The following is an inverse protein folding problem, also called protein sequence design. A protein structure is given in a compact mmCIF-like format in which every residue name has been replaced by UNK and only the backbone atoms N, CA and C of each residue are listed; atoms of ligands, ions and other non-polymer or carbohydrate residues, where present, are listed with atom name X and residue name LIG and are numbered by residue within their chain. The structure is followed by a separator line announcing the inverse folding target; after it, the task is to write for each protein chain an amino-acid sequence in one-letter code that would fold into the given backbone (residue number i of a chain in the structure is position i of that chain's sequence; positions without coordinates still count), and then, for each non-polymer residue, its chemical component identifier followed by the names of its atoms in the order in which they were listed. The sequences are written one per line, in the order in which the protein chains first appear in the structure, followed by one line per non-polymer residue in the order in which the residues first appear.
data_IF_865206431188
#
_entry.id   IF_865206431188
#
_cell.length_a   1.000
_cell.length_b   1.000
_cell.length_c   1.000
_cell.angle_alpha   90.00
_cell.angle_beta   90.00
_cell.angle_gamma   90.00
#
_symmetry.space_group_name_H-M   'P 1'
#
loop_
_entity.id
_entity.type
_entity.pdbx_description
1 polymer ?
#
# COMPACT_ATOMS: atom_id res chain seq x y z
N UNK A 1 30.30 42.63 17.03
CA UNK A 1 29.99 41.63 17.87
C UNK A 1 28.50 41.04 18.01
N UNK A 2 27.86 42.02 18.36
CA UNK A 2 26.38 41.94 18.77
C UNK A 2 25.57 41.33 17.58
N UNK A 3 25.54 42.33 16.34
CA UNK A 3 25.19 41.40 15.22
C UNK A 3 25.30 39.86 14.60
N UNK A 4 26.56 39.37 14.79
CA UNK A 4 26.80 38.23 14.72
C UNK A 4 26.47 36.85 15.80
N UNK A 5 26.61 37.67 17.18
CA UNK A 5 25.35 36.64 18.10
C UNK A 5 23.56 36.53 17.48
N UNK A 6 23.50 37.90 16.59
CA UNK A 6 22.00 37.65 16.58
C UNK A 6 21.59 36.68 15.39
N UNK A 7 22.20 36.94 14.01
CA UNK A 7 22.52 36.19 13.01
C UNK A 7 22.54 34.66 13.41
N UNK A 8 23.78 34.29 14.27
CA UNK A 8 24.13 32.86 14.70
C UNK A 8 22.21 32.27 15.49
N UNK A 9 21.65 33.07 16.53
CA UNK A 9 20.21 32.73 16.68
C UNK A 9 19.52 32.54 15.99
N UNK A 10 19.31 33.21 14.89
CA UNK A 10 18.20 33.22 13.69
C UNK A 10 18.64 32.00 12.99
N UNK A 11 19.91 31.53 12.75
CA UNK A 11 19.99 30.26 11.67
C UNK A 11 19.72 29.00 12.75
N UNK A 12 20.36 29.02 13.97
CA UNK A 12 19.76 28.04 14.86
C UNK A 12 18.13 27.96 15.18
N UNK A 13 17.72 29.02 15.11
CA UNK A 13 16.09 28.95 14.93
C UNK A 13 15.47 28.24 13.97
N UNK A 14 16.33 28.73 12.57
CA UNK A 14 15.76 28.15 11.16
C UNK A 14 15.94 26.56 11.48
N UNK A 15 17.19 25.93 11.76
CA UNK A 15 17.59 24.90 11.47
C UNK A 15 16.87 23.94 12.69
N UNK A 16 16.10 24.83 13.51
CA UNK A 16 15.78 24.01 14.88
C UNK A 16 14.22 23.58 13.77
N UNK A 17 13.74 24.72 13.40
CA UNK A 17 11.81 24.86 12.70
C UNK A 17 12.57 23.93 11.59
N UNK A 18 13.98 23.82 10.96
CA UNK A 18 13.58 22.43 9.51
C UNK A 18 13.87 21.11 10.48
N UNK A 19 14.35 20.86 11.34
CA UNK A 19 14.80 19.74 12.31
C UNK A 19 12.76 18.91 11.87
N UNK A 20 12.22 20.20 12.99
CA UNK A 20 11.01 19.78 13.71
C UNK A 20 10.06 19.68 12.39
N UNK A 21 9.83 20.50 11.69
CA UNK A 21 9.40 19.90 10.31
C UNK A 21 9.71 18.72 9.68
N UNK A 22 10.51 18.24 9.71
CA UNK A 22 11.82 16.92 8.94
C UNK A 22 11.00 15.97 10.00
N UNK A 23 10.61 16.14 11.41
CA UNK A 23 10.49 15.26 12.20
C UNK A 23 9.08 15.25 12.26
N UNK A 24 8.19 15.88 12.40
CA UNK A 24 6.55 16.09 12.28
C UNK A 24 6.39 15.46 10.52
N UNK A 25 7.04 15.53 9.46
CA UNK A 25 6.45 14.80 8.57
C UNK A 25 7.16 13.24 8.53
N UNK A 26 8.14 12.73 9.30
CA UNK A 26 8.37 11.87 9.56
C UNK A 26 7.08 10.81 10.49
N UNK A 27 7.19 11.82 11.54
CA UNK A 27 5.58 11.16 12.41
C UNK A 27 4.22 11.09 11.32
N UNK A 28 4.04 11.75 10.85
CA UNK A 28 2.73 11.92 10.15
C UNK A 28 2.71 10.59 9.29
N UNK A 29 4.02 10.59 8.25
CA UNK A 29 4.34 9.54 7.18
C UNK A 29 3.76 8.10 7.79
N UNK A 30 4.24 8.11 9.43
CA UNK A 30 4.31 7.26 10.08
C UNK A 30 2.98 6.48 10.16
N UNK A 31 2.07 7.76 11.39
CA UNK A 31 0.99 7.66 11.70
C UNK A 31 -0.31 7.63 10.44
N UNK A 32 -0.12 8.28 9.67
CA UNK A 32 -1.21 8.57 8.64
C UNK A 32 -0.32 7.90 7.22
N UNK A 33 -1.37 7.36 6.35
CA UNK A 33 -0.79 6.88 5.30
C UNK A 33 -1.31 7.74 4.38
N UNK A 34 -0.67 9.07 4.22
CA UNK A 34 -0.94 10.55 3.83
C UNK A 34 -0.39 10.23 1.89
N UNK A 35 -1.49 9.96 1.23
CA UNK A 35 -1.06 9.82 0.02
C UNK A 35 -1.80 10.76 -0.96
N UNK A 36 -0.50 11.90 -0.95
CA UNK A 36 -0.72 13.43 -1.95
C UNK A 36 -0.76 13.09 -3.03
N UNK A 37 -0.62 12.21 -3.52
CA UNK A 37 -0.56 11.82 -5.09
C UNK A 37 -1.93 11.60 -5.51
N UNK A 38 -2.92 12.52 -6.54
CA UNK A 38 -3.76 12.49 -7.25
C UNK A 38 -4.13 11.11 -8.03
N UNK A 39 -3.10 10.24 -8.06
CA UNK A 39 -3.04 8.71 -8.85
C UNK A 39 -4.12 7.98 -8.27
N UNK A 40 -5.08 8.30 -7.14
CA UNK A 40 -6.08 7.29 -6.34
C UNK A 40 -7.32 7.88 -7.31
N UNK A 41 -7.14 9.33 -7.95
CA UNK A 41 -8.69 9.47 -8.82
C UNK A 41 -8.36 9.72 -10.02
N UNK A 42 -7.55 9.35 -10.82
CA UNK A 42 -6.90 9.20 -11.89
C UNK A 42 -7.10 7.98 -13.13
N UNK A 43 -7.03 6.75 -12.33
CA UNK A 43 -6.91 5.17 -12.84
C UNK A 43 -8.12 5.03 -12.80
N UNK A 44 -9.08 4.79 -14.40
CA UNK A 44 -10.30 4.25 -14.06
C UNK A 44 -10.24 2.75 -13.56
N UNK A 45 -11.25 2.19 -12.91
CA UNK A 45 -11.51 1.21 -11.90
C UNK A 45 -11.18 1.14 -10.88
N UNK A 46 -9.60 1.66 -10.35
CA UNK A 46 -9.33 1.38 -8.83
C UNK A 46 -10.71 1.48 -7.44
N UNK A 47 -11.26 2.02 -8.07
CA UNK A 47 -12.16 2.08 -7.23
C UNK A 47 -12.99 1.44 -6.58
N UNK A 48 -13.02 0.03 -6.77
CA UNK A 48 -13.74 -1.30 -6.55
C UNK A 48 -12.98 -2.13 -6.03
N UNK A 49 -11.62 -1.76 -5.55
CA UNK A 49 -10.47 -2.38 -4.65
C UNK A 49 -11.18 -2.29 -2.89
N UNK A 50 -11.49 -3.34 -2.37
CA UNK A 50 -11.69 -3.23 -1.14
C UNK A 50 -10.62 -3.61 -0.71
N UNK A 51 -10.14 -3.61 0.59
CA UNK A 51 -8.72 -3.96 1.89
C UNK A 51 -9.28 -4.95 3.01
N UNK A 52 -9.49 -5.81 3.30
CA UNK A 52 -9.75 -6.79 3.80
C UNK A 52 -8.97 -7.52 5.15
N UNK A 53 -9.70 -6.90 6.14
CA UNK A 53 -8.54 -7.58 7.43
C UNK A 53 -9.82 -8.72 7.95
N UNK A 54 -9.21 -10.01 7.31
CA UNK A 54 -9.91 -11.30 7.78
C UNK A 54 -9.95 -11.74 9.02
N UNK A 55 -9.10 -11.29 10.05
CA UNK A 55 -9.10 -11.54 11.63
C UNK A 55 -10.23 -10.55 12.45
N UNK A 56 -10.76 -8.89 11.92
CA UNK A 56 -11.60 -8.44 12.44
C UNK A 56 -12.44 -8.01 11.74
N UNK A 57 -12.86 -8.82 10.58
CA UNK A 57 -13.96 -9.07 9.68
C UNK A 57 -14.52 -7.47 9.63
N UNK A 58 -13.50 -6.47 8.99
CA UNK A 58 -13.57 -5.43 8.79
C UNK A 58 -12.87 -5.19 7.84
N UNK A 59 -13.70 -4.29 6.76
CA UNK A 59 -13.06 -4.07 5.00
C UNK A 59 -13.18 -2.57 5.53
N UNK A 60 -11.92 -1.61 4.35
CA UNK A 60 -11.21 -0.77 4.15
C UNK A 60 -11.35 -0.11 2.70
N UNK A 61 -11.45 0.93 2.66
CA UNK A 61 -11.49 1.56 1.21
C UNK A 61 -10.07 2.14 0.90
N UNK A 62 -9.62 2.69 -0.08
CA UNK A 62 -8.27 4.14 -0.01
C UNK A 62 -9.01 5.31 -0.04
N UNK A 63 -8.67 6.20 0.71
CA UNK A 63 -8.89 7.46 0.74
C UNK A 63 -7.45 8.37 0.82
N UNK A 64 -7.62 9.55 0.73
CA UNK A 64 -6.62 10.52 0.64
C UNK A 64 -5.32 10.28 1.77
N UNK A 65 -6.19 9.79 3.16
CA UNK A 65 -5.26 9.27 4.20
C UNK A 65 -5.01 7.93 4.40
N UNK A 66 -4.90 6.94 3.68
CA UNK A 66 -4.49 5.83 3.24
C UNK A 66 -5.71 4.86 2.97
N UNK A 67 -5.88 3.80 3.63
CA UNK A 67 -7.03 3.51 4.13
C UNK A 67 -8.37 3.28 5.05
N UNK A 68 -9.33 3.28 4.79
CA UNK A 68 -10.98 4.05 5.33
C UNK A 68 -11.46 3.07 5.70
N UNK A 69 -11.81 2.10 6.91
CA UNK A 69 -12.87 1.65 7.71
C UNK A 69 -14.11 1.65 6.02
N UNK A 70 -14.97 0.90 5.76
CA UNK A 70 -16.11 1.18 5.22
C UNK A 70 -17.56 0.25 5.40
N UNK A 71 -18.54 0.54 5.66
CA UNK A 71 -19.53 0.35 6.10
C UNK A 71 -20.45 -0.52 4.58
N UNK A 72 -19.69 -0.02 3.41
CA UNK A 72 -21.03 -0.16 2.04
C UNK A 72 -20.08 -1.54 1.40
N UNK A 73 -19.00 -1.80 1.94
CA UNK A 73 -18.25 -2.95 1.10
C UNK A 73 -18.66 -4.24 1.89
N UNK A 74 -19.79 -4.87 0.96
CA UNK A 74 -19.78 -6.31 0.99
C UNK A 74 -18.90 -6.85 0.54
N UNK A 75 -17.81 -7.86 1.79
CA UNK A 75 -16.24 -8.08 1.65
C UNK A 75 -16.69 -9.71 1.63
N UNK A 76 -16.49 -10.43 1.21
CA UNK A 76 -16.08 -12.16 1.57
C UNK A 76 -15.13 -11.99 2.13
N UNK A 77 -14.66 -12.53 3.00
CA UNK A 77 -13.56 -13.02 4.39
C UNK A 77 -13.25 -14.40 3.60
N UNK A 78 -13.46 -14.88 3.18
CA UNK A 78 -12.69 -16.07 2.54
C UNK A 78 -11.29 -15.50 1.81
N UNK A 79 -10.57 -16.88 1.87
CA UNK A 79 -9.15 -16.55 1.49
C UNK A 79 -8.63 -17.14 0.02
N UNK A 80 -8.34 -16.11 -0.86
CA UNK A 80 -8.27 -16.35 -2.32
C UNK A 80 -9.44 -16.86 -2.66
N UNK A 81 -10.46 -16.49 -3.24
CA UNK A 81 -12.08 -17.10 -4.23
C UNK A 81 -11.83 -17.25 -5.28
N UNK A 82 -10.74 -18.14 -5.94
CA UNK A 82 -10.38 -18.60 -6.96
C UNK A 82 -9.21 -20.15 -6.87
N UNK A 83 -9.16 -20.25 -6.02
CA UNK A 83 -8.54 -21.81 -4.89
C UNK A 83 -7.13 -21.83 -5.07
N UNK A 84 -6.77 -20.13 -4.55
CA UNK A 84 -5.26 -19.87 -4.13
C UNK A 84 -4.13 -20.22 -4.98
N UNK A 85 -3.10 -20.86 -4.32
CA UNK A 85 -1.86 -20.66 -5.28
C UNK A 85 -2.24 -21.77 -6.69
N UNK A 86 -2.92 -22.63 -7.10
CA UNK A 86 -3.39 -23.42 -7.87
C UNK A 86 -4.56 -22.87 -8.68
N UNK A 87 -4.76 -21.89 -8.69
CA UNK A 87 -6.16 -20.53 -8.71
C UNK A 87 -5.43 -20.35 -10.37
N UNK A 88 -6.66 -20.14 -11.09
CA UNK A 88 -6.37 -19.16 -12.30
C UNK A 88 -5.26 -17.51 -12.29
N UNK A 89 -6.37 -16.81 -11.13
CA UNK A 89 -5.38 -15.44 -11.18
C UNK A 89 -4.06 -15.43 -10.46
N UNK A 90 -3.70 -16.72 -9.96
CA UNK A 90 -2.30 -17.11 -9.65
C UNK A 90 -1.41 -17.16 -10.87
N UNK A 91 -2.08 -18.10 -11.37
CA UNK A 91 -1.33 -18.49 -12.49
C UNK A 91 -1.04 -17.12 -13.77
N UNK A 92 -2.17 -16.92 -13.80
CA UNK A 92 -1.95 -14.93 -14.73
C UNK A 92 -0.96 -14.21 -14.31
N UNK A 93 -0.46 -14.16 -12.74
CA UNK A 93 -0.06 -12.76 -12.23
C UNK A 93 1.25 -13.66 -12.29
N UNK A 94 1.90 -14.50 -12.09
CA UNK A 94 2.87 -15.53 -12.01
C UNK A 94 3.41 -15.80 -13.02
N UNK A 95 2.52 -15.60 -14.24
CA UNK A 95 3.28 -15.36 -15.69
C UNK A 95 4.04 -14.56 -16.18
N UNK A 96 3.65 -12.87 -15.55
CA UNK A 96 4.31 -11.84 -15.65
C UNK A 96 5.31 -11.39 -14.62
N UNK A 97 4.78 -11.61 -13.41
CA UNK A 97 5.90 -11.17 -12.53
C UNK A 97 6.77 -12.12 -11.85
N UNK A 98 8.34 -11.71 -12.25
CA UNK A 98 9.50 -12.64 -11.75
C UNK A 98 9.49 -13.38 -10.48
N UNK A 99 9.47 -12.61 -9.56
CA UNK A 99 9.74 -12.67 -8.01
C UNK A 99 8.70 -12.80 -7.55
N UNK A 100 8.26 -13.92 -7.01
CA UNK A 100 7.24 -14.75 -6.65
C UNK A 100 7.15 -14.41 -4.70
N UNK A 101 8.86 -14.41 -4.31
CA UNK A 101 9.06 -15.09 -3.13
C UNK A 101 8.12 -14.76 -2.13
N UNK A 102 7.27 -13.04 -2.36
CA UNK A 102 7.38 -12.39 -1.01
C UNK A 102 5.56 -12.08 -1.69
N UNK A 103 5.07 -12.46 -1.90
CA UNK A 103 3.36 -12.44 -2.76
C UNK A 103 2.77 -13.00 -1.39
N UNK A 104 1.53 -11.74 -1.33
CA UNK A 104 0.57 -12.04 -0.47
C UNK A 104 -0.81 -12.19 -0.50
N UNK A 105 -1.73 -11.26 -0.96
CA UNK A 105 -2.71 -11.73 -1.48
C UNK A 105 -3.17 -11.58 -2.83
N UNK A 106 -4.17 -11.92 -3.56
CA UNK A 106 -4.17 -11.24 -4.86
C UNK A 106 -5.95 -11.39 -5.22
N UNK A 107 -6.37 -10.84 -6.47
CA UNK A 107 -7.37 -10.91 -6.68
C UNK A 107 -7.35 -10.13 -8.35
N UNK A 108 -8.81 -11.13 -9.12
CA UNK A 108 -8.49 -10.91 -10.05
C UNK A 108 -10.42 -9.12 -10.40
N UNK A 109 -10.04 -8.26 -11.39
CA UNK A 109 -11.10 -7.46 -11.28
C UNK A 109 -12.39 -8.35 -11.77
N UNK A 110 -13.43 -7.98 -12.11
CA UNK A 110 -14.66 -8.53 -12.31
C UNK A 110 -14.56 -8.51 -13.98
N UNK A 111 -14.22 -7.65 -14.85
CA UNK A 111 -13.72 -7.73 -15.93
C UNK A 111 -12.43 -9.10 -16.23
N UNK A 112 -12.07 -9.13 -15.37
CA UNK A 112 -10.74 -10.56 -15.46
C UNK A 112 -9.57 -9.55 -16.70
N UNK A 113 -9.39 -8.43 -16.44
CA UNK A 113 -8.05 -7.45 -17.60
C UNK A 113 -7.07 -6.88 -16.30
N UNK A 114 -7.28 -7.22 -15.07
CA UNK A 114 -6.53 -6.76 -13.88
C UNK A 114 -6.30 -7.69 -13.07
N UNK A 115 -5.29 -7.59 -12.46
CA UNK A 115 -5.17 -8.51 -11.43
C UNK A 115 -4.79 -7.62 -10.15
N UNK A 116 -5.17 -7.45 -8.89
CA UNK A 116 -4.61 -6.44 -7.82
C UNK A 116 -4.06 -7.68 -7.03
N UNK A 117 -2.96 -7.38 -6.28
CA UNK A 117 -1.91 -8.27 -5.74
C UNK A 117 -1.15 -7.32 -4.52
N UNK A 118 -0.63 -8.16 -3.75
CA UNK A 118 0.20 -7.34 -2.40
C UNK A 118 1.29 -8.07 -2.49
N UNK A 119 2.41 -7.16 -2.38
CA UNK A 119 3.84 -7.71 -2.40
C UNK A 119 4.21 -7.11 -0.89
N UNK A 120 5.09 -8.17 0.15
CA UNK A 120 5.71 -7.69 1.24
C UNK A 120 7.44 -7.13 0.36
N UNK A 121 7.94 -6.35 0.95
CA UNK A 121 9.33 -5.93 0.81
C UNK A 121 9.91 -6.02 2.19
N UNK A 122 10.73 -7.21 2.63
CA UNK A 122 11.49 -7.67 3.41
C UNK A 122 12.70 -6.74 3.96
N UNK A 123 13.22 -6.94 5.37
CA UNK A 123 14.20 -6.05 5.52
C UNK A 123 15.51 -7.04 5.10
N UNK A 124 15.16 -7.86 5.35
CA UNK A 124 16.99 -9.08 5.00
C UNK A 124 15.79 -10.41 4.37
N UNK A 125 16.28 -10.67 3.26
CA UNK A 125 16.13 -11.72 2.53
C UNK A 125 16.54 -13.07 2.97
N UNK A 126 17.25 -13.22 4.24
CA UNK A 126 17.44 -14.72 4.82
C UNK A 126 16.65 -14.72 6.24
N UNK A 127 15.86 -13.92 6.58
CA UNK A 127 14.57 -13.77 7.51
C UNK A 127 13.10 -13.14 7.10
N UNK A 128 12.45 -14.01 5.58
CA UNK A 128 11.69 -13.52 4.72
C UNK A 128 10.20 -13.20 5.69
N UNK A 129 9.88 -13.56 6.85
CA UNK A 129 9.12 -12.89 7.83
C UNK A 129 9.09 -11.67 8.42
N UNK A 130 10.32 -10.80 8.09
CA UNK A 130 10.72 -9.53 8.79
C UNK A 130 10.05 -8.64 7.10
N UNK A 131 8.77 -8.12 7.54
CA UNK A 131 8.47 -7.06 6.24
C UNK A 131 8.62 -6.41 6.84
N UNK A 132 8.88 -5.59 5.83
CA UNK A 132 9.31 -3.77 6.83
C UNK A 132 7.88 -2.71 6.14
N UNK A 133 7.56 -3.32 4.49
CA UNK A 133 6.25 -2.53 3.98
C UNK A 133 5.71 -3.23 2.89
N UNK A 134 4.71 -3.10 2.17
CA UNK A 134 3.94 -3.77 1.56
C UNK A 134 3.30 -2.92 0.85
N UNK A 135 3.38 -3.52 -0.68
CA UNK A 135 3.08 -2.77 -2.07
C UNK A 135 1.90 -3.34 -2.31
N UNK A 136 0.84 -2.48 -2.42
CA UNK A 136 -0.60 -3.03 -2.80
C UNK A 136 -0.14 -2.61 -4.80
N UNK A 137 0.07 -3.74 -5.45
CA UNK A 137 0.00 -3.45 -6.88
C UNK A 137 -1.45 -4.06 -7.80
N UNK A 138 -1.30 -3.20 -9.26
CA UNK A 138 -2.58 -3.83 -9.74
C UNK A 138 -1.79 -4.16 -11.19
N UNK A 139 -1.59 -5.15 -11.85
CA UNK A 139 -0.95 -5.41 -12.79
C UNK A 139 -2.42 -5.29 -14.18
N UNK A 140 -2.05 -5.14 -15.31
CA UNK A 140 -2.68 -4.74 -15.91
C UNK A 140 -2.32 -5.79 -17.45
N UNK A 141 -3.52 -6.86 -17.17
CA UNK A 141 -2.83 -8.20 -18.01
C UNK A 141 -2.99 -7.51 -19.70
N UNK A 142 -3.27 -6.82 -20.36
CA UNK A 142 -3.22 -6.10 -21.83
C UNK A 142 -1.96 -5.41 -22.18
N UNK A 143 -0.97 -4.98 -21.39
CA UNK A 143 -0.13 -4.18 -21.27
C UNK A 143 1.04 -4.71 -20.56
N UNK A 144 0.84 -5.85 -19.37
CA UNK A 144 1.45 -6.31 -18.55
C UNK A 144 2.45 -4.97 -17.99
N UNK A 145 1.45 -4.12 -17.89
CA UNK A 145 2.50 -2.71 -16.74
C UNK A 145 1.74 -3.19 -15.15
N UNK A 146 2.36 -2.37 -14.38
CA UNK A 146 2.59 -2.71 -12.96
C UNK A 146 2.26 -1.82 -12.60
N UNK A 147 1.26 -1.09 -11.63
CA UNK A 147 0.88 -0.31 -11.04
C UNK A 147 1.19 -0.15 -9.30
N UNK A 148 1.99 0.66 -8.20
CA UNK A 148 1.64 0.78 -7.65
C UNK A 148 0.58 1.50 -6.22
N UNK A 149 -0.51 1.09 -5.97
CA UNK A 149 -1.70 1.75 -5.98
C UNK A 149 -1.95 2.34 -4.67
N UNK A 150 -0.61 1.60 -3.69
CA UNK A 150 -0.85 2.08 -2.35
C UNK A 150 0.22 1.16 -1.51
N UNK A 151 0.93 2.11 -0.87
CA UNK A 151 1.98 1.27 -0.03
C UNK A 151 2.20 1.24 1.62
N UNK A 152 1.86 0.40 2.39
CA UNK A 152 1.48 0.52 3.73
C UNK A 152 2.66 -0.16 4.62
N UNK A 153 2.62 0.13 6.35
CA UNK A 153 3.19 -0.41 6.96
C UNK A 153 3.48 -2.00 7.03
N UNK A 154 4.35 -2.29 7.29
CA UNK A 154 4.15 -4.24 7.49
C UNK A 154 3.39 -4.62 8.60
N UNK A 155 2.21 -4.46 9.48
CA UNK A 155 1.21 -4.52 10.09
C UNK A 155 0.25 -4.41 9.11
N UNK A 156 0.31 -3.92 7.58
CA UNK A 156 -0.74 -4.12 6.86
C UNK A 156 -1.03 -5.06 5.54
N UNK A 157 0.45 -5.88 5.72
CA UNK A 157 0.91 -7.08 5.02
C UNK A 157 -0.46 -8.18 5.00
N UNK A 158 -1.19 -8.09 6.15
CA UNK A 158 -2.21 -9.32 6.38
C UNK A 158 -3.69 -8.89 5.52
N UNK A 159 -3.82 -7.68 5.12
CA UNK A 159 -4.88 -7.01 4.53
C UNK A 159 -5.34 -8.32 2.99
N UNK A 160 -5.93 -8.81 2.96
CA UNK A 160 -6.83 -9.39 2.04
C UNK A 160 -7.77 -8.40 0.81
N UNK A 161 -7.29 -8.75 -0.30
CA UNK A 161 -7.82 -8.20 -1.52
C UNK A 161 -9.32 -8.55 -1.96
N UNK A 162 -9.84 -8.14 -2.84
CA UNK A 162 -11.29 -7.83 -3.34
C UNK A 162 -11.36 -7.16 -4.29
N UNK A 163 -12.20 -7.08 -5.43
CA UNK A 163 -12.77 -6.51 -6.40
C UNK A 163 -14.53 -6.49 -5.82
N UNK A 164 -15.17 -5.04 -6.07
CA UNK A 164 -16.53 -4.95 -6.02
C UNK A 164 -16.69 -3.93 -7.42
#
# INVERSE_FOLDING_TARGET
MQEIKRLGRLALKLVAIVLLVLFIKEIVLYHTYLDLSQSYRQVDNYEGIVFKNNYTKTAYKRCFWGIKKTADAIADFDRHGDGGYNGETYKKLTAVIDDTGHLGTWASSPDGTKIVYSEGHVIDELEPTYIRYVDFKVLDLQSNSITVIFTAPAKEASLGLEWQ
#
